data_IF_853578560707
#
_entry.id   IF_853578560707
#
_cell.length_a   1.000
_cell.length_b   1.000
_cell.length_c   1.000
_cell.angle_alpha   90.00
_cell.angle_beta   90.00
_cell.angle_gamma   90.00
#
_symmetry.space_group_name_H-M   'P 1'
#
loop_
_entity.id
_entity.type
_entity.pdbx_description
1 polymer ?
#
# COMPACT_ATOMS: atom_id res chain seq x y z
N UNK A 1 -12.84 -0.18 6.16
CA UNK A 1 -13.95 -1.63 6.71
C UNK A 1 -12.98 -2.64 7.24
N UNK A 2 -11.22 -2.43 7.51
CA UNK A 2 -10.41 -2.98 8.53
C UNK A 2 -9.49 -1.98 8.66
N UNK A 3 -8.57 -2.18 9.83
CA UNK A 3 -7.79 -1.60 10.45
C UNK A 3 -6.41 -2.91 11.04
N UNK A 4 -5.36 -1.82 10.83
CA UNK A 4 -4.19 -2.83 10.86
C UNK A 4 -3.38 -2.00 12.11
N UNK A 5 -3.47 -2.83 12.84
CA UNK A 5 -3.46 -2.43 14.44
C UNK A 5 -1.90 -3.44 14.41
N UNK A 6 -0.82 -2.14 15.27
CA UNK A 6 -0.09 -2.44 15.62
C UNK A 6 0.41 -2.64 16.94
N UNK A 7 0.90 -4.08 17.99
CA UNK A 7 1.14 -3.68 19.43
C UNK A 7 2.64 -4.41 19.44
N UNK A 8 3.34 -3.21 20.47
CA UNK A 8 4.48 -3.42 21.00
C UNK A 8 4.68 -3.85 22.10
N UNK A 9 5.69 -4.78 22.45
CA UNK A 9 5.58 -5.16 23.97
C UNK A 9 7.04 -4.42 24.86
N UNK A 10 7.39 -5.21 25.72
CA UNK A 10 8.60 -4.46 26.66
C UNK A 10 9.63 -4.41 26.24
N UNK A 11 10.29 -5.55 24.96
CA UNK A 11 11.09 -5.87 24.22
C UNK A 11 11.23 -5.16 23.34
N UNK A 12 10.08 -4.30 22.34
CA UNK A 12 10.03 -3.46 21.54
C UNK A 12 10.02 -4.51 20.29
N UNK A 13 9.15 -5.53 20.54
CA UNK A 13 8.91 -6.69 19.24
C UNK A 13 7.36 -5.85 19.06
N UNK A 14 7.08 -6.01 17.66
CA UNK A 14 5.91 -5.26 17.05
C UNK A 14 5.03 -6.77 16.55
N UNK A 15 3.85 -7.11 17.16
CA UNK A 15 2.60 -7.47 16.86
C UNK A 15 2.05 -6.86 15.58
N UNK A 16 1.71 -7.02 14.72
CA UNK A 16 0.83 -6.28 13.35
C UNK A 16 -0.05 -7.25 13.60
N UNK A 17 -1.22 -7.12 13.21
CA UNK A 17 -2.70 -7.74 12.90
C UNK A 17 -3.76 -6.65 12.18
N UNK A 18 -4.74 -7.47 11.99
CA UNK A 18 -5.55 -6.69 10.97
C UNK A 18 -6.95 -7.19 11.84
N UNK A 19 -7.93 -6.03 11.93
CA UNK A 19 -8.94 -6.17 12.30
C UNK A 19 -10.06 -5.47 11.59
N UNK A 20 -11.29 -6.45 11.51
CA UNK A 20 -12.31 -6.07 10.62
C UNK A 20 -12.42 -7.06 8.97
N UNK A 21 -11.22 -8.30 8.81
CA UNK A 21 -11.34 -8.73 7.72
C UNK A 21 -12.67 -9.86 7.88
N UNK A 22 -12.88 -10.37 9.33
CA UNK A 22 -13.67 -11.50 9.76
C UNK A 22 -15.16 -11.29 9.35
N UNK A 23 -16.02 -9.72 9.46
CA UNK A 23 -16.80 -9.21 9.30
C UNK A 23 -17.20 -9.54 7.41
N UNK A 24 -16.33 -9.76 6.71
CA UNK A 24 -15.97 -10.27 5.04
C UNK A 24 -16.34 -11.52 5.24
N UNK A 25 -16.05 -12.37 6.23
CA UNK A 25 -15.94 -13.73 6.42
C UNK A 25 -14.43 -14.27 5.76
N UNK A 26 -13.67 -13.31 5.91
CA UNK A 26 -12.36 -13.41 5.83
C UNK A 26 -11.51 -13.88 7.21
N UNK A 27 -10.34 -14.56 6.93
CA UNK A 27 -9.24 -14.66 8.13
C UNK A 27 -8.49 -13.24 8.38
N UNK A 28 -8.43 -12.91 9.62
CA UNK A 28 -7.54 -11.76 9.73
C UNK A 28 -5.96 -12.23 9.90
N UNK A 29 -5.07 -11.08 9.35
CA UNK A 29 -3.49 -11.30 8.75
C UNK A 29 -2.96 -10.86 9.67
N UNK A 30 -1.89 -11.55 10.15
CA UNK A 30 -0.82 -11.75 11.77
C UNK A 30 0.56 -11.45 11.01
N UNK A 31 1.33 -11.09 11.69
CA UNK A 31 2.80 -10.68 11.14
C UNK A 31 3.32 -10.59 12.74
N UNK A 32 3.95 -11.38 13.05
CA UNK A 32 4.72 -11.49 14.55
C UNK A 32 6.27 -11.12 14.55
N UNK A 33 6.48 -10.33 15.70
CA UNK A 33 8.20 -10.04 15.49
C UNK A 33 8.48 -9.23 13.87
N UNK A 34 7.54 -8.34 13.95
CA UNK A 34 7.74 -6.90 13.40
C UNK A 34 8.97 -6.03 13.99
N UNK A 35 9.66 -5.95 13.30
CA UNK A 35 10.92 -5.10 13.42
C UNK A 35 10.29 -3.14 13.21
N UNK A 36 10.72 -2.53 14.38
CA UNK A 36 10.37 -0.86 14.38
C UNK A 36 10.85 0.09 13.15
N UNK A 37 12.12 -0.43 12.45
CA UNK A 37 12.43 0.30 11.27
C UNK A 37 11.86 0.21 10.07
N UNK A 38 11.39 -1.31 9.87
CA UNK A 38 10.37 -1.35 8.58
C UNK A 38 8.69 -1.56 8.44
N UNK A 39 8.25 -1.28 9.67
CA UNK A 39 7.22 -1.18 9.93
C UNK A 39 6.18 -0.85 8.72
N UNK A 40 6.09 0.57 8.51
CA UNK A 40 5.55 0.91 7.30
C UNK A 40 5.42 -0.04 5.89
N UNK A 41 7.21 -0.34 5.64
CA UNK A 41 6.76 -1.26 4.69
C UNK A 41 6.17 -2.75 5.08
N UNK A 42 6.05 -3.36 5.97
CA UNK A 42 5.99 -4.23 6.61
C UNK A 42 3.74 -4.26 6.68
N UNK A 43 3.58 -3.17 7.22
CA UNK A 43 2.45 -2.72 7.00
C UNK A 43 1.48 -2.89 5.49
N UNK A 44 2.43 -1.98 4.52
CA UNK A 44 1.97 -1.65 2.99
C UNK A 44 1.83 -3.20 2.02
N UNK A 45 2.78 -4.01 2.74
CA UNK A 45 2.66 -5.72 1.87
C UNK A 45 1.43 -6.54 2.91
N UNK A 46 1.09 -5.99 4.05
CA UNK A 46 0.44 -7.16 4.77
C UNK A 46 -1.29 -5.81 4.71
N UNK A 47 -1.11 -4.64 3.86
CA UNK A 47 -2.25 -4.62 3.37
C UNK A 47 -2.82 -4.82 2.34
N UNK A 48 -1.42 -5.09 1.70
CA UNK A 48 -1.52 -5.44 -0.34
C UNK A 48 -2.33 -6.85 0.17
N UNK A 49 -1.74 -7.97 1.00
CA UNK A 49 -2.61 -8.96 0.96
C UNK A 49 -3.90 -9.32 1.42
N UNK A 50 -4.79 -7.79 2.32
CA UNK A 50 -5.95 -8.18 2.92
C UNK A 50 -6.80 -7.59 1.64
N UNK A 51 -6.18 -6.52 0.77
CA UNK A 51 -6.63 -5.97 -0.36
C UNK A 51 -7.22 -7.26 -1.24
N UNK A 52 -5.92 -8.38 -1.56
CA UNK A 52 -6.20 -9.57 -2.31
C UNK A 52 -7.03 -10.28 -1.94
N UNK A 53 -7.39 -10.63 -0.63
CA UNK A 53 -8.45 -11.04 0.23
C UNK A 53 -9.97 -11.11 -0.31
N UNK A 54 -9.85 -9.25 0.08
CA UNK A 54 -10.81 -8.74 -0.58
C UNK A 54 -11.79 -8.97 -2.11
N UNK A 55 -10.56 -8.85 -2.53
CA UNK A 55 -10.93 -8.48 -4.19
C UNK A 55 -11.23 -10.10 -4.89
N UNK A 56 -10.64 -10.80 -4.52
CA UNK A 56 -10.95 -12.66 -4.94
C UNK A 56 -11.99 -13.35 -4.35
N UNK A 57 -12.65 -13.95 -4.72
CA UNK A 57 -13.94 -15.10 -4.49
C UNK A 57 -13.67 -15.74 -3.56
N UNK A 58 -12.38 -16.60 -3.61
CA UNK A 58 -11.76 -17.54 -3.11
C UNK A 58 -10.67 -17.14 -1.92
N UNK A 59 -10.68 -17.56 -0.21
CA UNK A 59 -9.33 -17.48 -0.12
C UNK A 59 -8.86 -18.36 -0.29
N UNK A 60 -6.71 -17.72 -0.87
CA UNK A 60 -5.72 -18.84 -1.10
C UNK A 60 -5.74 -19.70 0.12
N UNK A 61 -5.19 -21.01 -0.38
CA UNK A 61 -5.18 -22.13 0.60
C UNK A 61 -3.75 -22.26 1.28
N UNK A 62 -3.61 -22.96 2.35
CA UNK A 62 -2.49 -22.20 3.32
C UNK A 62 -0.85 -22.94 2.22
N UNK A 63 0.01 -21.87 2.21
CA UNK A 63 1.19 -22.34 1.26
C UNK A 63 0.91 -22.26 -0.05
N UNK A 64 -0.20 -21.36 -0.61
CA UNK A 64 -0.56 -21.15 -2.20
C UNK A 64 -0.01 -19.70 -2.24
N UNK A 65 1.12 -19.55 -3.17
CA UNK A 65 1.54 -17.97 -3.67
C UNK A 65 0.52 -17.26 -3.98
N UNK A 66 0.80 -15.63 -3.37
CA UNK A 66 0.05 -14.54 -3.61
C UNK A 66 1.28 -13.28 -4.23
N UNK A 67 0.82 -13.08 -5.33
CA UNK A 67 1.82 -11.73 -5.66
C UNK A 67 1.44 -10.51 -4.93
N UNK A 68 2.04 -10.35 -4.19
CA UNK A 68 1.94 -8.73 -3.29
C UNK A 68 2.48 -8.07 -3.89
N UNK A 69 4.17 -7.53 -4.32
CA UNK A 69 4.58 -6.56 -4.49
C UNK A 69 5.90 -6.85 -5.48
N UNK A 70 6.20 -5.67 -5.68
CA UNK A 70 7.79 -6.10 -6.88
C UNK A 70 8.55 -4.99 -6.28
N UNK A 71 9.91 -5.73 -6.13
CA UNK A 71 11.04 -4.81 -5.47
C UNK A 71 11.88 -3.40 -6.90
N UNK A 72 12.23 -3.00 -6.58
CA UNK A 72 13.29 -1.90 -7.66
C UNK A 72 13.46 -3.04 -8.66
N UNK A 73 14.44 -3.60 -8.37
CA UNK A 73 14.58 -4.43 -9.77
C UNK A 73 14.08 -5.66 -10.58
N UNK A 74 13.25 -5.15 -9.97
CA UNK A 74 11.45 -5.71 -10.77
C UNK A 74 11.18 -7.54 -10.30
N UNK A 75 12.88 -8.10 -8.99
CA UNK A 75 11.82 -9.08 -8.70
C UNK A 75 10.44 -9.32 -7.91
N UNK A 76 9.78 -10.07 -8.08
CA UNK A 76 8.43 -10.52 -7.11
C UNK A 76 8.41 -10.87 -5.44
N UNK A 77 7.77 -9.71 -4.73
CA UNK A 77 7.31 -10.08 -3.45
C UNK A 77 6.21 -10.86 -3.50
N UNK A 78 6.51 -12.25 -3.21
CA UNK A 78 5.28 -13.22 -2.92
C UNK A 78 5.45 -14.14 -1.63
N UNK A 79 3.75 -13.83 -1.23
CA UNK A 79 3.76 -14.49 -0.04
C UNK A 79 2.56 -14.87 -0.18
N UNK A 80 2.11 -15.83 1.46
CA UNK A 80 1.51 -16.93 1.47
C UNK A 80 0.99 -16.66 3.01
N UNK A 81 -0.66 -17.33 3.25
CA UNK A 81 -0.97 -17.38 4.10
C UNK A 81 -0.78 -18.37 4.98
N UNK A 82 -0.37 -18.88 6.52
CA UNK A 82 -0.76 -19.76 6.86
C UNK A 82 -1.96 -19.72 8.18
N UNK A 83 -2.56 -20.85 8.81
CA UNK A 83 -3.21 -20.57 9.41
C UNK A 83 -2.32 -20.59 11.36
N UNK A 84 -2.75 -19.45 11.67
CA UNK A 84 -2.20 -19.20 12.91
C UNK A 84 -1.58 -20.58 14.02
N UNK A 85 -2.41 -22.04 13.89
CA UNK A 85 -1.96 -23.09 15.15
C UNK A 85 -0.97 -23.42 14.33
N UNK A 86 -0.54 -23.53 13.18
CA UNK A 86 0.49 -23.81 12.08
C UNK A 86 1.88 -23.09 12.09
N UNK A 87 1.14 -21.86 11.85
CA UNK A 87 2.57 -20.68 12.18
C UNK A 87 2.86 -20.80 13.42
N UNK A 88 2.42 -20.73 14.14
CA UNK A 88 2.57 -20.34 15.53
C UNK A 88 3.81 -21.28 16.12
N UNK A 89 4.09 -22.71 15.50
CA UNK A 89 4.96 -23.83 15.82
C UNK A 89 6.38 -23.29 15.30
N UNK A 90 6.65 -22.13 14.40
CA UNK A 90 7.58 -21.49 14.07
C UNK A 90 8.32 -20.47 14.56
N UNK A 91 7.80 -20.03 15.86
CA UNK A 91 8.05 -19.39 16.90
C UNK A 91 8.28 -19.63 17.86
N UNK A 92 8.96 -18.75 19.01
CA UNK A 92 8.85 -18.75 20.43
C UNK A 92 8.00 -18.75 21.30
N UNK A 93 7.80 -19.44 22.34
CA UNK A 93 6.44 -19.77 23.14
C UNK A 93 6.24 -18.47 23.36
N UNK A 94 6.94 -17.00 23.94
CA UNK A 94 6.72 -15.88 24.31
C UNK A 94 6.76 -14.79 23.14
N UNK A 95 6.62 -15.15 22.22
CA UNK A 95 6.16 -14.34 20.86
C UNK A 95 5.17 -13.08 21.40
N UNK A 96 5.72 -11.92 20.69
CA UNK A 96 4.14 -10.66 21.09
C UNK A 96 3.39 -11.24 20.18
N UNK A 97 2.02 -11.50 20.07
CA UNK A 97 1.20 -11.94 19.52
C UNK A 97 0.92 -13.38 19.26
N UNK A 98 1.93 -14.22 20.65
CA UNK A 98 1.50 -15.43 20.53
C UNK A 98 0.19 -16.49 21.51
N UNK A 99 0.44 -17.29 21.80
CA UNK A 99 -0.62 -18.28 22.49
C UNK A 99 -1.35 -17.45 23.70
N UNK A 100 -0.16 -16.96 24.50
CA UNK A 100 -0.61 -16.14 25.71
C UNK A 100 -1.64 -14.68 25.48
N UNK A 101 -1.55 -14.46 24.70
CA UNK A 101 -1.97 -13.07 24.33
C UNK A 101 -4.17 -13.69 23.83
N UNK A 102 -3.91 -14.37 22.74
CA UNK A 102 -4.82 -15.14 22.50
C UNK A 102 -5.96 -15.91 23.39
N UNK A 103 -5.87 -16.08 24.46
CA UNK A 103 -6.12 -16.56 25.75
C UNK A 103 -7.28 -14.78 26.52
N UNK A 104 -6.64 -14.21 26.14
CA UNK A 104 -7.37 -12.65 26.42
C UNK A 104 -8.45 -11.92 25.80
N UNK A 105 -9.13 -12.57 24.27
CA UNK A 105 -9.80 -12.23 23.45
C UNK A 105 -9.40 -12.14 21.75
N UNK A 106 -8.22 -12.56 21.52
CA UNK A 106 -7.90 -12.47 19.98
C UNK A 106 -8.84 -13.97 19.82
N UNK A 107 -10.09 -14.27 19.34
CA UNK A 107 -10.20 -15.55 19.20
C UNK A 107 -10.49 -15.53 17.83
N UNK A 108 -10.48 -14.52 16.76
CA UNK A 108 -10.86 -14.53 15.25
C UNK A 108 -10.18 -15.80 14.73
N UNK A 109 -10.72 -16.35 13.81
CA UNK A 109 -9.53 -17.01 12.77
C UNK A 109 -9.06 -16.06 12.01
N UNK A 110 -7.58 -16.72 12.32
CA UNK A 110 -6.58 -15.53 11.54
C UNK A 110 -5.58 -16.47 10.97
N UNK A 111 -4.79 -15.71 10.02
CA UNK A 111 -3.82 -16.24 9.08
C UNK A 111 -2.42 -15.82 9.56
N UNK A 112 -1.29 -15.96 9.58
CA UNK A 112 0.15 -15.43 9.72
C UNK A 112 0.99 -15.30 8.05
N UNK A 113 1.60 -14.24 7.73
CA UNK A 113 1.53 -13.91 6.77
C UNK A 113 3.10 -14.18 6.59
N UNK A 114 3.82 -14.63 5.71
CA UNK A 114 4.58 -15.33 5.61
C UNK A 114 5.62 -14.49 3.77
N UNK A 115 6.51 -14.72 3.80
CA UNK A 115 6.78 -14.74 2.03
C UNK A 115 7.75 -15.96 2.10
N UNK A 116 7.76 -16.30 0.37
CA UNK A 116 8.79 -16.89 -0.15
C UNK A 116 10.26 -16.29 -0.71
N UNK A 117 11.46 -16.71 -0.24
CA UNK A 117 12.55 -16.04 -0.16
C UNK A 117 12.93 -15.92 -1.73
N UNK A 118 12.52 -17.00 -2.52
CA UNK A 118 12.86 -17.41 -4.37
C UNK A 118 11.95 -18.15 -4.42
N UNK A 119 12.22 -18.29 -5.99
CA UNK A 119 11.26 -19.21 -6.90
C UNK A 119 11.14 -21.00 -6.55
N UNK A 120 12.69 -20.93 -6.45
CA UNK A 120 13.09 -22.16 -5.95
C UNK A 120 12.02 -22.52 -4.60
N UNK A 121 12.34 -22.08 -3.50
CA UNK A 121 11.81 -21.78 -2.52
C UNK A 121 10.78 -21.97 -2.50
N UNK A 122 9.70 -21.43 -3.03
CA UNK A 122 8.25 -21.25 -3.87
C UNK A 122 7.57 -22.61 -4.07
N UNK A 123 8.72 -23.13 -5.45
CA UNK A 123 8.50 -24.47 -5.94
C UNK A 123 8.40 -25.62 -4.67
N UNK A 124 9.03 -25.30 -3.52
CA UNK A 124 9.48 -26.57 -2.57
C UNK A 124 8.59 -26.08 -1.76
N UNK A 125 7.77 -25.46 -1.46
CA UNK A 125 6.81 -24.61 -0.34
C UNK A 125 7.65 -24.28 1.07
N UNK A 126 8.82 -24.07 0.56
CA UNK A 126 9.89 -22.83 1.88
C UNK A 126 9.56 -21.70 2.08
N UNK A 127 8.56 -21.51 2.66
CA UNK A 127 8.48 -20.01 3.11
C UNK A 127 9.36 -19.55 4.45
N UNK A 128 9.65 -18.20 4.84
CA UNK A 128 10.09 -17.57 5.85
C UNK A 128 9.14 -16.60 6.36
N UNK A 129 9.34 -16.17 7.78
CA UNK A 129 8.64 -14.84 7.87
C UNK A 129 8.91 -13.75 7.29
N UNK A 130 8.13 -13.13 7.09
CA UNK A 130 8.02 -11.77 6.13
C UNK A 130 9.12 -10.74 6.55
N UNK A 131 9.25 -10.66 8.05
CA UNK A 131 10.32 -9.90 8.19
C UNK A 131 11.89 -10.34 8.51
N UNK A 132 11.82 -11.55 7.50
CA UNK A 132 13.34 -12.26 7.02
C UNK A 132 13.83 -11.58 5.82
N UNK A 133 12.81 -10.83 5.14
CA UNK A 133 13.04 -9.56 3.93
C UNK A 133 12.53 -8.38 4.11
N UNK A 134 12.98 -8.19 5.30
CA UNK A 134 13.26 -6.72 5.93
C UNK A 134 14.05 -6.07 5.63
N UNK A 135 15.31 -5.96 5.64
CA UNK A 135 16.32 -5.49 4.99
C UNK A 135 16.56 -5.37 3.62
N UNK A 136 15.80 -6.49 2.68
CA UNK A 136 15.53 -5.89 1.38
C UNK A 136 14.36 -4.79 1.10
N UNK A 137 13.44 -4.73 1.55
CA UNK A 137 12.41 -3.53 1.87
C UNK A 137 13.01 -2.72 2.19
N UNK A 138 13.87 -2.62 2.65
CA UNK A 138 14.55 -1.21 3.46
C UNK A 138 15.30 -0.22 2.60
N UNK A 139 15.82 -1.07 1.03
CA UNK A 139 17.05 -0.12 0.19
C UNK A 139 15.93 -0.36 -0.81
N UNK A 140 14.88 -0.93 -1.39
CA UNK A 140 14.20 -0.99 -2.56
C UNK A 140 12.41 -0.33 -1.65
N UNK A 141 12.41 0.23 -2.68
CA UNK A 141 11.09 0.71 -2.91
C UNK A 141 9.68 -0.18 -3.76
N UNK A 142 9.15 -0.85 -2.45
CA UNK A 142 7.91 -1.48 -3.13
C UNK A 142 7.04 -0.69 -4.35
N UNK A 143 7.22 -1.58 -5.54
CA UNK A 143 5.94 -1.25 -6.42
C UNK A 143 4.74 -1.96 -6.26
N UNK A 144 3.95 -1.52 -5.42
CA UNK A 144 2.54 -2.33 -5.19
C UNK A 144 1.85 -2.56 -6.35
N UNK A 145 1.25 -3.68 -6.41
CA UNK A 145 0.56 -4.07 -7.53
C UNK A 145 -1.36 -3.63 -7.41
N UNK A 146 -1.59 -3.35 -9.28
CA UNK A 146 -3.11 -2.95 -8.99
C UNK A 146 -3.78 -3.88 -8.89
N UNK A 147 -4.99 -3.38 -7.73
CA UNK A 147 -5.91 -4.32 -7.11
C UNK A 147 -7.51 -3.79 -7.20
N UNK A 148 -8.25 -3.76 -6.75
CA UNK A 148 -9.68 -3.54 -6.64
C UNK A 148 -9.42 -2.13 -5.92
N UNK A 149 -8.93 -2.20 -4.79
CA UNK A 149 -8.14 -0.87 -3.73
C UNK A 149 -7.78 0.11 -4.54
N UNK A 150 -7.06 0.31 -5.47
CA UNK A 150 -6.02 1.16 -6.26
C UNK A 150 -6.92 1.63 -7.54
N UNK A 151 -7.89 0.75 -7.91
CA UNK A 151 -9.06 1.43 -8.98
C UNK A 151 -9.94 1.69 -8.14
N UNK A 152 -10.69 2.10 -6.88
CA UNK A 152 -11.48 2.33 -6.11
C UNK A 152 -10.73 4.01 -5.73
N UNK A 153 -9.58 3.52 -5.34
CA UNK A 153 -9.03 5.09 -4.98
C UNK A 153 -8.74 5.90 -6.19
N UNK A 154 -8.71 5.69 -7.56
CA UNK A 154 -8.85 6.41 -8.59
C UNK A 154 -9.79 6.73 -9.09
N UNK A 155 -11.15 6.08 -9.20
CA UNK A 155 -12.24 6.11 -9.01
C UNK A 155 -12.81 7.85 -8.27
N UNK A 156 -12.49 7.05 -7.17
CA UNK A 156 -12.55 8.60 -6.19
C UNK A 156 -12.21 9.87 -6.09
N UNK A 157 -10.63 9.36 -6.68
CA UNK A 157 -9.33 10.81 -6.97
C UNK A 157 -10.28 11.35 -8.43
N UNK A 158 -10.87 10.71 -8.89
CA UNK A 158 -11.51 11.59 -10.38
C UNK A 158 -13.12 11.80 -9.72
N UNK A 159 -13.34 11.56 -9.40
CA UNK A 159 -15.22 11.85 -8.60
C UNK A 159 -14.68 12.97 -7.87
N UNK A 160 -14.11 13.16 -7.20
CA UNK A 160 -13.48 14.30 -6.31
C UNK A 160 -12.83 15.14 -6.46
N UNK A 161 -12.09 15.50 -8.42
CA UNK A 161 -10.92 15.93 -8.45
C UNK A 161 -11.61 17.66 -8.44
N UNK A 162 -13.04 18.18 -8.40
CA UNK A 162 -13.26 19.56 -8.41
C UNK A 162 -12.85 19.89 -6.92
N UNK A 163 -12.46 19.01 -6.12
CA UNK A 163 -11.87 19.81 -4.47
C UNK A 163 -10.14 20.13 -4.93
N UNK A 164 -9.67 19.75 -5.60
CA UNK A 164 -8.27 19.73 -5.99
C UNK A 164 -8.09 20.74 -6.75
N UNK A 165 -8.67 21.05 -7.59
CA UNK A 165 -9.22 22.22 -8.81
C UNK A 165 -9.40 23.35 -7.80
N UNK A 166 -10.36 23.45 -7.08
CA UNK A 166 -10.92 24.34 -6.40
C UNK A 166 -9.44 25.35 -5.18
N UNK A 167 -9.01 24.28 -4.92
CA UNK A 167 -7.35 24.44 -3.81
C UNK A 167 -6.57 24.69 -5.22
N UNK A 168 -6.13 24.34 -6.37
CA UNK A 168 -5.31 25.00 -6.93
C UNK A 168 -5.76 26.23 -7.55
N UNK A 169 -7.01 26.63 -7.72
CA UNK A 169 -7.23 27.62 -8.45
C UNK A 169 -6.71 28.84 -7.36
N UNK A 170 -6.63 28.76 -6.24
CA UNK A 170 -6.15 29.57 -5.27
C UNK A 170 -4.74 30.00 -5.09
N UNK A 171 -4.02 28.60 -4.83
CA UNK A 171 -2.57 28.35 -5.19
C UNK A 171 -2.18 27.04 -5.93
N UNK A 172 -1.53 26.94 -6.80
CA UNK A 172 -1.62 26.34 -7.63
C UNK A 172 -0.11 24.76 -7.13
N UNK A 173 -0.01 25.10 -6.31
CA UNK A 173 1.23 24.24 -5.49
C UNK A 173 0.57 23.61 -4.20
N UNK A 174 -0.64 23.95 -3.67
CA UNK A 174 -1.49 23.62 -2.86
C UNK A 174 -1.78 22.11 -2.58
N UNK A 175 -1.45 21.43 -3.69
CA UNK A 175 -1.88 19.80 -3.83
C UNK A 175 -0.43 19.11 -4.76
N UNK A 176 -0.93 17.62 -4.50
CA UNK A 176 0.34 16.63 -4.77
C UNK A 176 -0.82 15.54 -5.15
N UNK A 177 -0.46 15.02 -6.74
CA UNK A 177 -1.15 14.10 -7.50
C UNK A 177 -0.38 12.68 -7.93
N UNK A 178 -1.00 11.82 -7.86
CA UNK A 178 -0.42 10.43 -7.84
C UNK A 178 -0.73 10.07 -9.64
N UNK A 179 0.38 10.23 -10.36
CA UNK A 179 -0.05 9.46 -12.08
C UNK A 179 0.49 8.16 -12.02
N UNK A 180 -0.44 7.56 -12.71
CA UNK A 180 0.01 6.19 -13.24
C UNK A 180 0.29 5.89 -14.92
N UNK A 181 1.84 6.35 -14.79
CA UNK A 181 2.41 6.31 -15.98
C UNK A 181 2.53 4.74 -16.55
N UNK A 182 2.53 4.91 -17.52
CA UNK A 182 3.09 3.55 -18.43
C UNK A 182 4.45 3.75 -18.45
N UNK A 183 5.16 1.99 -18.35
CA UNK A 183 6.73 1.77 -18.19
C UNK A 183 7.09 1.47 -19.19
N UNK A 184 8.20 1.93 -19.61
CA UNK A 184 8.88 1.88 -20.63
C UNK A 184 8.85 0.05 -21.37
N UNK A 185 8.75 -0.22 -22.30
CA UNK A 185 8.82 -1.44 -23.00
C UNK A 185 9.47 -2.25 -22.24
N UNK A 186 10.84 -1.98 -22.43
CA UNK A 186 11.90 -2.86 -22.01
C UNK A 186 11.91 -3.39 -20.23
N UNK A 187 10.95 -2.85 -19.55
CA UNK A 187 10.33 -2.82 -18.12
C UNK A 187 9.40 -3.62 -18.06
N UNK A 188 8.54 -3.75 -18.99
CA UNK A 188 7.02 -4.39 -19.32
C UNK A 188 7.30 -5.83 -18.85
N UNK A 189 6.25 -6.12 -17.79
CA UNK A 189 6.07 -7.35 -17.92
C UNK A 189 5.23 -8.38 -19.51
N UNK A 190 5.98 -8.95 -20.15
CA UNK A 190 4.74 -9.37 -21.45
C UNK A 190 3.56 -9.68 -21.12
N UNK A 191 3.33 -10.74 -19.83
CA UNK A 191 1.98 -11.34 -19.89
C UNK A 191 1.40 -10.01 -18.72
N UNK A 192 1.34 -9.18 -18.60
CA UNK A 192 0.77 -8.06 -18.07
C UNK A 192 0.42 -6.76 -19.13
N UNK A 193 -1.13 -6.28 -19.32
CA UNK A 193 -1.80 -5.89 -20.33
C UNK A 193 -1.53 -4.23 -20.10
N UNK A 194 -1.09 -4.00 -19.01
CA UNK A 194 -0.81 -2.46 -18.68
C UNK A 194 -0.17 -2.22 -16.93
N UNK A 195 0.90 -2.21 -18.21
CA UNK A 195 2.25 -2.32 -16.24
C UNK A 195 2.45 -0.68 -15.97
N UNK A 196 2.08 0.01 -14.65
CA UNK A 196 2.09 1.30 -14.58
C UNK A 196 2.65 1.65 -13.13
N UNK A 197 4.02 2.66 -13.10
CA UNK A 197 4.30 3.21 -12.34
C UNK A 197 3.80 4.45 -12.18
N UNK A 198 3.72 4.18 -10.44
CA UNK A 198 3.02 5.37 -9.30
C UNK A 198 4.08 6.26 -9.11
N UNK A 199 3.69 7.68 -9.69
CA UNK A 199 4.36 8.12 -9.25
C UNK A 199 3.92 9.96 -8.59
N UNK A 200 4.44 10.53 -7.56
CA UNK A 200 3.66 11.95 -6.78
C UNK A 200 4.42 12.65 -7.90
N UNK A 201 3.42 13.83 -7.95
CA UNK A 201 4.16 15.35 -8.77
C UNK A 201 3.54 16.22 -7.72
N UNK A 202 4.25 17.12 -7.87
CA UNK A 202 3.59 18.82 -7.03
C UNK A 202 2.62 19.21 -8.51
N UNK A 203 1.65 19.58 -8.23
CA UNK A 203 0.90 20.74 -9.01
C UNK A 203 1.70 21.89 -9.12
N UNK A 204 1.96 22.33 -10.89
CA UNK A 204 1.58 23.47 -11.43
C UNK A 204 0.37 24.41 -11.64
N UNK A 205 -0.71 23.70 -11.84
CA UNK A 205 -1.72 24.35 -12.11
C UNK A 205 -2.69 23.70 -13.13
N UNK A 206 -3.83 24.19 -13.34
CA UNK A 206 -4.68 23.75 -14.57
C UNK A 206 -4.40 24.12 -15.81
N UNK A 207 -4.22 23.43 -16.92
CA UNK A 207 -4.00 24.69 -18.36
C UNK A 207 -5.28 24.16 -19.38
N UNK A 208 -6.52 23.37 -18.80
CA UNK A 208 -7.38 22.76 -19.49
C UNK A 208 -8.21 22.13 -18.74
N UNK A 209 -9.27 21.95 -19.07
CA UNK A 209 -10.70 21.08 -18.30
C UNK A 209 -10.20 19.44 -18.16
N UNK A 210 -9.40 19.18 -18.82
CA UNK A 210 -8.61 17.47 -18.77
C UNK A 210 -7.06 17.73 -19.03
N UNK A 211 -6.38 18.66 -18.86
CA UNK A 211 -5.38 18.66 -18.45
C UNK A 211 -4.61 19.61 -17.76
N UNK A 212 -3.35 19.34 -16.87
CA UNK A 212 -2.46 20.31 -15.85
C UNK A 212 -1.13 19.91 -16.49
N UNK A 213 -0.19 20.71 -15.87
CA UNK A 213 1.58 20.39 -15.75
C UNK A 213 1.50 20.31 -14.01
N UNK A 214 2.50 19.68 -13.65
CA UNK A 214 2.63 19.01 -12.73
C UNK A 214 4.24 18.82 -12.87
N UNK A 215 4.91 18.76 -11.86
CA UNK A 215 6.90 18.21 -11.56
C UNK A 215 6.62 17.10 -11.07
N UNK A 216 7.47 16.47 -11.14
CA UNK A 216 7.75 14.95 -10.27
C UNK A 216 8.33 15.27 -9.08
N UNK A 217 7.85 14.61 -8.05
CA UNK A 217 8.73 14.67 -6.74
C UNK A 217 9.76 13.60 -6.60
N UNK A 218 9.92 12.41 -7.35
CA UNK A 218 10.82 11.13 -7.36
C UNK A 218 11.30 11.09 -8.83
N UNK A 219 12.48 10.21 -8.39
CA UNK A 219 12.85 9.55 -9.50
C UNK A 219 12.27 8.33 -10.12
N UNK A 220 11.62 8.44 -11.34
CA UNK A 220 11.36 7.08 -11.64
C UNK A 220 11.83 5.99 -11.45
N UNK A 221 11.59 4.77 -11.83
CA UNK A 221 12.31 3.49 -12.37
C UNK A 221 12.23 2.90 -13.03
N UNK A 222 11.25 2.72 -13.64
CA UNK A 222 10.73 2.00 -15.21
C UNK A 222 10.20 2.72 -16.27
N UNK A 223 10.78 4.39 -15.85
CA UNK A 223 10.37 5.31 -16.93
C UNK A 223 11.75 6.12 -17.34
N UNK A 224 12.88 5.60 -18.41
CA UNK A 224 13.67 6.38 -18.35
C UNK A 224 13.72 7.98 -18.82
N UNK A 225 12.67 8.27 -19.53
CA UNK A 225 12.61 9.73 -20.32
C UNK A 225 12.20 10.49 -19.14
N UNK A 226 11.99 10.63 -17.64
CA UNK A 226 11.18 10.91 -16.80
C UNK A 226 12.26 11.70 -15.71
N UNK A 227 12.65 12.67 -15.23
CA UNK A 227 13.64 12.47 -14.11
C UNK A 227 12.89 13.87 -13.09
N UNK A 228 13.19 13.29 -11.90
CA UNK A 228 13.09 14.39 -10.62
C UNK A 228 12.85 15.69 -10.86
N UNK A 229 12.03 16.44 -10.77
CA UNK A 229 11.76 18.01 -10.56
C UNK A 229 11.82 18.52 -12.38
N UNK A 230 11.37 17.26 -13.38
CA UNK A 230 10.99 17.45 -14.38
C UNK A 230 9.16 17.88 -14.06
N UNK A 231 8.91 19.21 -15.46
CA UNK A 231 7.61 19.70 -15.47
C UNK A 231 6.99 19.29 -17.05
N UNK A 232 6.02 18.97 -16.44
CA UNK A 232 5.17 17.69 -17.67
C UNK A 232 3.94 18.18 -17.96
N UNK A 233 2.98 18.16 -18.85
CA UNK A 233 1.75 18.00 -19.15
C UNK A 233 1.21 16.75 -19.15
N UNK A 234 0.03 16.69 -18.29
CA UNK A 234 -0.34 15.25 -17.79
C UNK A 234 -2.03 15.49 -18.41
N UNK A 235 -2.85 14.59 -18.27
CA UNK A 235 -3.96 14.44 -18.67
C UNK A 235 -4.54 13.88 -17.65
N UNK A 236 -5.63 14.33 -16.55
CA UNK A 236 -7.03 14.11 -15.48
C UNK A 236 -7.03 12.25 -15.35
N UNK A 237 -6.82 11.60 -16.64
CA UNK A 237 -6.92 10.21 -16.63
C UNK A 237 -5.58 9.23 -15.81
N UNK A 238 -4.75 9.96 -15.85
CA UNK A 238 -3.81 9.52 -15.16
C UNK A 238 -3.68 9.31 -14.11
N UNK A 239 -4.50 9.92 -13.27
CA UNK A 239 -4.81 10.62 -12.08
C UNK A 239 -5.00 9.49 -11.45
N UNK A 240 -4.30 8.66 -10.02
CA UNK A 240 -4.69 7.65 -9.48
C UNK A 240 -4.80 7.98 -8.00
N UNK A 241 -4.50 9.43 -7.41
CA UNK A 241 -4.39 9.73 -6.38
C UNK A 241 -4.31 11.34 -6.16
N UNK A 242 -4.69 11.89 -5.31
CA UNK A 242 -4.43 13.20 -4.80
C UNK A 242 -4.14 13.95 -3.43
N UNK A 243 -3.19 14.82 -2.98
CA UNK A 243 -3.41 15.30 -1.59
C UNK A 243 -3.64 16.91 -1.52
N UNK A 244 -4.54 17.25 -0.84
CA UNK A 244 -4.43 18.73 -0.87
C UNK A 244 -3.65 19.36 0.20
N UNK A 245 -2.89 20.22 0.47
CA UNK A 245 -2.09 20.30 1.42
C UNK A 245 -2.65 21.43 2.52
N UNK A 246 -2.17 21.22 3.53
CA UNK A 246 -2.70 22.43 4.46
C UNK A 246 -2.11 22.85 5.77
N UNK A 247 -2.22 23.73 6.78
CA UNK A 247 -1.46 23.94 7.50
C UNK A 247 -1.64 23.01 8.58
N UNK A 248 -2.50 22.17 9.00
CA UNK A 248 -3.06 21.07 9.66
C UNK A 248 -2.44 19.61 9.03
N UNK A 249 -2.24 19.77 8.13
CA UNK A 249 -1.98 18.31 7.32
C UNK A 249 -2.47 18.39 5.61
N UNK A 250 -2.71 17.11 5.10
CA UNK A 250 -3.21 16.21 4.01
C UNK A 250 -4.17 15.90 3.92
N UNK A 251 -5.35 16.24 3.18
CA UNK A 251 -6.50 16.32 2.96
C UNK A 251 -6.38 15.11 1.68
N UNK A 252 -7.34 13.92 1.93
CA UNK A 252 -7.09 12.93 0.69
C UNK A 252 -8.24 13.18 -0.32
N UNK A 253 -8.92 11.82 -1.12
CA UNK A 253 -10.10 12.13 -1.65
C UNK A 253 -11.07 11.12 -0.33
N UNK A 254 -10.29 10.66 0.47
CA UNK A 254 -11.57 10.06 1.45
C UNK A 254 -11.91 11.15 2.42
N UNK A 255 -10.56 11.61 2.48
CA UNK A 255 -11.17 12.88 4.01
C UNK A 255 -11.83 14.30 3.15
N UNK A 256 -12.19 14.44 2.08
CA UNK A 256 -12.65 15.76 1.69
C UNK A 256 -13.35 16.69 2.51
N UNK A 257 -14.61 15.76 3.18
CA UNK A 257 -15.57 16.25 4.62
C UNK A 257 -14.57 17.57 5.35
N UNK A 258 -13.54 16.95 5.97
CA UNK A 258 -12.34 17.98 6.81
C UNK A 258 -12.30 19.14 5.82
N UNK A 259 -12.61 19.48 4.71
CA UNK A 259 -12.23 20.45 4.11
C UNK A 259 -13.54 21.74 4.63
N UNK A 260 -14.33 21.08 4.99
CA UNK A 260 -15.61 21.78 5.72
C UNK A 260 -15.20 22.23 7.43
N UNK A 261 -14.74 22.20 7.72
CA UNK A 261 -14.08 22.45 8.96
C UNK A 261 -13.08 23.28 8.95
N UNK A 262 -11.83 23.43 7.94
CA UNK A 262 -10.83 24.59 8.18
C UNK A 262 -11.77 25.53 7.67
N UNK A 263 -13.04 25.64 6.81
CA UNK A 263 -13.47 26.64 6.15
C UNK A 263 -14.25 27.59 7.59
N UNK A 264 -14.74 26.83 8.37
CA UNK A 264 -15.56 27.38 9.09
C UNK A 264 -14.65 28.36 10.42
N UNK A 265 -13.70 27.92 10.67
CA UNK A 265 -12.55 29.11 11.73
C UNK A 265 -12.19 29.96 11.17
N UNK A 266 -11.79 30.43 9.73
CA UNK A 266 -11.04 31.11 9.38
C UNK A 266 -12.39 32.31 9.43
N UNK A 267 -13.32 32.35 9.89
CA UNK A 267 -14.34 33.24 9.89
C UNK A 267 -14.90 33.70 11.52
N UNK A 268 -14.49 33.47 12.11
CA UNK A 268 -14.12 33.84 13.81
C UNK A 268 -13.60 34.70 13.75
#
# INVERSE_FOLDING_TARGET
>A
IYQIHAVTDEKDEVWLHTHGLARCGLPEIEILDAGKKNLNEIGEVMNTMACSLLDNEEIPEAGEPVLLARFADNSPLVGTLIPWPEALHRYPQEVNGGLQQRKYGHNTRSCMLFAYPSEEAMNQHQYVPITDLADKMDDNLLCMITNAETRRMKEMALERLDYMRRACASDPESAIVKLGLTVDPEFADPDEKEQKEHIWFRMKGFIGPDTFRAEALNEPYYISSLHCGDVNVYHVSEITDWRILTEDGQISPDDIYLLNYTISDSKS
#
